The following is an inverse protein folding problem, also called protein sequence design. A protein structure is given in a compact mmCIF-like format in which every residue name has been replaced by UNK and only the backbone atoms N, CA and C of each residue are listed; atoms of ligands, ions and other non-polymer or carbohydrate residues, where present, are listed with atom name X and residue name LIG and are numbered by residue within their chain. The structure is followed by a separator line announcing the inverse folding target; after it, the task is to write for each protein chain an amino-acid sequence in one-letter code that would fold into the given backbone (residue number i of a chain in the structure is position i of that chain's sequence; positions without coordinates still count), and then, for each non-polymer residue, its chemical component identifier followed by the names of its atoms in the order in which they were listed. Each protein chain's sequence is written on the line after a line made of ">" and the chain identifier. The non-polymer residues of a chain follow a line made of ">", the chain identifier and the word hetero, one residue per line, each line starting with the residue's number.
data_IF_386796274526
#
_entry.id   IF_386796274526
#
_cell.length_a   1.000
_cell.length_b   1.000
_cell.length_c   1.000
_cell.angle_alpha   90.00
_cell.angle_beta   90.00
_cell.angle_gamma   90.00
#
_symmetry.space_group_name_H-M   'P 1'
#
loop_
_entity.id
_entity.type
_entity.pdbx_description
1 polymer ?
#
# COMPACT_ATOMS: atom_id res chain seq x y z
N UNK A 1 -11.71 -19.40 -2.45
CA UNK A 1 -10.36 -18.74 -2.38
C UNK A 1 -8.90 -17.78 -2.07
N UNK A 2 -8.01 -18.34 -1.58
CA UNK A 2 -7.38 -16.82 -0.39
C UNK A 2 -6.21 -16.90 -1.60
N UNK A 3 -5.97 -15.32 -1.48
CA UNK A 3 -5.05 -15.01 -2.36
C UNK A 3 -3.73 -15.32 -0.95
N UNK A 4 -2.40 -15.57 -2.03
CA UNK A 4 -1.23 -16.08 -1.33
C UNK A 4 -0.57 -15.04 -1.64
N UNK A 5 0.18 -14.35 -0.73
CA UNK A 5 1.44 -13.28 -0.97
C UNK A 5 2.65 -13.81 -1.00
N UNK A 6 3.61 -14.36 -2.51
CA UNK A 6 4.89 -14.80 -2.60
C UNK A 6 5.85 -14.28 -1.62
N UNK A 7 6.73 -15.29 -0.91
CA UNK A 7 7.79 -14.79 -0.05
C UNK A 7 9.16 -14.60 -0.71
N UNK A 8 8.50 -13.63 -1.36
CA UNK A 8 10.10 -13.46 -2.19
C UNK A 8 11.32 -12.12 -1.16
N UNK A 9 12.18 -12.12 -1.75
CA UNK A 9 13.66 -11.59 -0.55
C UNK A 9 13.33 -10.04 -1.17
N UNK A 10 13.39 -9.51 -0.38
CA UNK A 10 13.34 -8.07 -0.21
C UNK A 10 13.62 -7.24 -1.71
N UNK A 11 13.51 -6.39 -2.07
CA UNK A 11 13.50 -5.59 -3.35
C UNK A 11 14.18 -4.55 -2.63
N UNK A 12 15.16 -3.64 -2.99
CA UNK A 12 14.68 -1.95 -2.72
C UNK A 12 13.33 -1.74 -3.50
N UNK A 13 12.85 -0.86 -3.10
CA UNK A 13 11.17 0.07 -3.74
C UNK A 13 12.05 0.49 -4.57
N UNK A 14 12.79 0.15 -5.82
CA UNK A 14 13.44 1.39 -6.90
C UNK A 14 12.24 2.23 -7.54
N UNK A 15 10.95 2.96 -7.07
CA UNK A 15 10.02 3.65 -7.69
C UNK A 15 9.27 2.62 -8.29
N UNK A 16 8.98 1.25 -8.03
CA UNK A 16 8.08 0.68 -8.42
C UNK A 16 7.03 -0.22 -7.09
N UNK A 17 5.71 -0.55 -7.26
CA UNK A 17 5.02 -1.04 -6.52
C UNK A 17 5.58 -2.60 -5.71
N UNK A 18 5.19 -2.11 -4.81
CA UNK A 18 5.70 -3.59 -3.82
C UNK A 18 5.02 -4.78 -4.53
N UNK A 19 6.17 -6.05 -4.73
CA UNK A 19 5.50 -6.98 -5.26
C UNK A 19 4.39 -8.00 -4.38
N UNK A 20 4.92 -7.85 -3.34
CA UNK A 20 4.05 -8.48 -2.17
C UNK A 20 2.67 -7.45 -1.55
N UNK A 21 2.72 -6.81 -1.14
CA UNK A 21 1.65 -5.97 -1.67
C UNK A 21 0.71 -5.54 -3.22
N UNK A 22 1.22 -6.02 -3.99
CA UNK A 22 0.83 -6.10 -5.67
C UNK A 22 -1.13 -6.71 -5.36
N UNK A 23 -0.30 -7.80 -5.04
CA UNK A 23 -2.19 -9.04 -4.86
C UNK A 23 -3.04 -8.43 -4.26
N UNK A 24 -2.88 -7.18 -2.94
CA UNK A 24 -3.33 -6.79 -1.98
C UNK A 24 -4.46 -5.71 -3.22
N UNK A 25 -2.93 -4.85 -3.45
CA UNK A 25 -3.88 -3.43 -4.59
C UNK A 25 -4.88 -4.23 -5.30
N UNK A 26 -4.34 -5.09 -6.32
CA UNK A 26 -5.02 -5.78 -7.14
C UNK A 26 -6.58 -6.27 -6.89
N UNK A 27 -6.81 -6.87 -5.61
CA UNK A 27 -8.08 -7.67 -5.20
C UNK A 27 -8.73 -6.11 -4.37
N UNK A 28 -7.95 -4.69 -3.53
CA UNK A 28 -8.64 -3.58 -3.95
C UNK A 28 -9.42 -3.31 -5.13
N UNK A 29 -8.73 -2.86 -6.14
CA UNK A 29 -9.10 -1.50 -7.12
C UNK A 29 -10.46 -2.99 -7.81
N UNK A 30 -9.88 -4.43 -7.74
CA UNK A 30 -11.10 -5.38 -8.35
C UNK A 30 -12.43 -5.20 -7.26
N UNK A 31 -12.58 -4.82 -6.43
CA UNK A 31 -13.50 -4.44 -5.59
C UNK A 31 -13.79 -3.03 -5.57
N UNK A 32 -13.53 -2.17 -6.40
CA UNK A 32 -14.15 -0.40 -6.59
C UNK A 32 -13.11 0.42 -5.60
N UNK A 33 -11.77 0.28 -5.12
CA UNK A 33 -11.05 1.29 -4.27
C UNK A 33 -10.04 1.42 -5.64
N UNK A 34 -10.15 2.95 -5.77
CA UNK A 34 -9.16 3.40 -6.39
C UNK A 34 -7.61 3.84 -5.93
N UNK A 35 -6.86 3.53 -6.55
CA UNK A 35 -5.51 3.91 -6.51
C UNK A 35 -4.95 5.22 -6.58
N UNK A 36 -3.98 5.91 -6.30
CA UNK A 36 -3.60 7.23 -6.96
C UNK A 36 -2.03 7.12 -7.67
N UNK A 37 -2.69 6.36 -8.94
CA UNK A 37 -1.66 6.04 -9.63
C UNK A 37 -0.64 7.28 -10.80
N UNK A 38 -1.27 8.36 -10.55
CA UNK A 38 -0.92 9.85 -10.96
C UNK A 38 0.06 10.50 -10.56
N UNK A 39 -0.43 10.00 -8.86
CA UNK A 39 1.16 10.75 -7.64
C UNK A 39 2.31 9.59 -7.84
N UNK A 40 1.90 8.43 -8.08
CA UNK A 40 3.07 7.12 -8.22
C UNK A 40 3.12 6.85 -6.85
N UNK A 41 4.42 6.25 -6.61
CA UNK A 41 4.79 5.75 -5.32
C UNK A 41 5.12 7.17 -4.90
N UNK A 42 5.09 7.34 -3.76
CA UNK A 42 5.37 8.60 -2.69
C UNK A 42 6.67 8.03 -1.79
N UNK A 43 7.13 8.85 -1.46
CA UNK A 43 8.27 8.67 -0.25
C UNK A 43 8.61 9.26 0.44
N UNK A 44 8.73 9.31 1.92
CA UNK A 44 8.77 9.93 3.30
C UNK A 44 10.58 9.86 3.60
N UNK A 45 10.44 11.08 4.23
CA UNK A 45 11.99 11.17 4.90
C UNK A 45 12.39 10.18 5.59
N UNK A 46 11.77 9.00 6.40
CA UNK A 46 11.82 8.16 6.77
C UNK A 46 12.33 7.40 6.25
N UNK A 47 12.47 6.92 4.55
CA UNK A 47 12.57 5.89 3.84
C UNK A 47 11.62 5.09 3.64
N UNK A 48 10.43 5.78 3.71
CA UNK A 48 9.51 4.59 4.11
C UNK A 48 8.18 5.06 2.37
N UNK A 49 8.00 3.84 1.82
CA UNK A 49 7.31 3.87 -0.03
C UNK A 49 6.01 3.72 0.69
N UNK A 50 5.52 4.93 -0.30
CA UNK A 50 3.32 4.88 -0.17
C UNK A 50 3.05 4.71 -1.51
N UNK A 51 1.50 3.73 -1.68
CA UNK A 51 0.84 4.41 -2.18
C UNK A 51 -0.45 4.46 -1.93
N UNK A 52 -0.92 5.48 -2.50
CA UNK A 52 -2.32 6.24 -1.73
C UNK A 52 -3.00 5.53 -2.19
N UNK A 53 -4.30 5.28 -1.60
CA UNK A 53 -5.62 5.18 -2.49
C UNK A 53 -6.60 6.75 -2.29
N UNK A 54 -7.85 6.23 -3.25
CA UNK A 54 -8.51 7.89 -2.79
C UNK A 54 -9.87 7.46 -1.67
N UNK A 55 -9.88 6.13 -1.95
CA UNK A 55 -11.01 5.54 -0.80
C UNK A 55 -10.29 4.70 0.48
N UNK A 56 -11.55 4.78 1.45
CA UNK A 56 -10.86 4.02 2.38
C UNK A 56 -10.00 2.72 2.36
N UNK A 57 -9.29 2.14 2.97
CA UNK A 57 -9.08 0.52 2.63
C UNK A 57 -9.48 -0.32 3.20
N UNK A 58 -10.16 -1.20 2.42
CA UNK A 58 -11.28 -2.32 3.15
C UNK A 58 -10.20 -3.44 4.17
N UNK A 59 -10.06 -3.46 4.90
CA UNK A 59 -9.28 -4.19 5.81
C UNK A 59 -9.89 -5.94 6.38
N UNK A 60 -11.46 -5.64 6.25
CA UNK A 60 -12.13 -6.57 6.28
C UNK A 60 -11.79 -7.66 5.20
N UNK A 61 -12.13 -6.71 3.89
CA UNK A 61 -11.90 -7.56 2.61
C UNK A 61 -10.66 -8.02 2.32
N UNK A 62 -9.15 -7.53 2.88
CA UNK A 62 -8.20 -8.31 3.01
C UNK A 62 -8.03 -9.03 3.77
N UNK A 63 -8.03 -9.21 5.07
CA UNK A 63 -7.86 -10.14 5.79
C UNK A 63 -8.84 -11.28 5.62
N UNK A 64 -9.90 -11.47 4.71
CA UNK A 64 -10.81 -12.65 4.90
C UNK A 64 -10.57 -12.94 3.36
N UNK A 65 -9.90 -12.28 2.50
CA UNK A 65 -9.54 -12.98 1.20
C UNK A 65 -7.69 -13.04 0.60
N UNK A 66 -7.13 -13.06 1.58
CA UNK A 66 -5.68 -12.71 1.56
C UNK A 66 -4.76 -13.45 2.57
N UNK A 67 -4.16 -14.40 2.44
CA UNK A 67 -3.24 -14.58 3.90
C UNK A 67 -1.90 -14.38 3.76
N UNK A 68 -2.25 -13.06 4.95
CA UNK A 68 -1.03 -11.92 5.65
C UNK A 68 -0.20 -12.86 6.07
N UNK A 69 1.24 -12.84 5.85
CA UNK A 69 2.34 -13.28 5.89
C UNK A 69 2.69 -12.86 6.90
N UNK A 70 3.60 -12.76 7.96
CA UNK A 70 4.13 -11.85 9.70
C UNK A 70 5.19 -10.80 8.48
N UNK A 71 5.64 -10.44 7.64
CA UNK A 71 6.27 -9.58 6.87
C UNK A 71 5.09 -8.47 6.90
N UNK A 72 3.67 -8.49 6.69
CA UNK A 72 2.80 -7.77 5.99
C UNK A 72 1.84 -7.96 7.51
N UNK A 73 1.12 -6.32 7.72
CA UNK A 73 0.88 -5.80 8.78
C UNK A 73 -0.48 -5.09 8.58
N UNK A 74 -1.23 -5.29 8.45
CA UNK A 74 -2.99 -4.11 8.51
C UNK A 74 -3.55 -3.96 9.56
N UNK A 75 -3.55 -2.46 9.41
CA UNK A 75 -3.37 -1.91 11.17
C UNK A 75 -5.11 -1.46 11.04
N UNK A 76 -5.67 -1.20 11.89
CA UNK A 76 -7.10 -0.75 11.93
C UNK A 76 -6.97 1.11 12.08
N UNK A 77 -5.61 1.57 11.43
CA UNK A 77 -5.51 2.70 11.35
C UNK A 77 -5.49 2.86 9.59
N UNK A 78 -6.59 2.28 9.37
CA UNK A 78 -6.82 1.98 7.59
C UNK A 78 -5.10 1.72 6.85
N UNK A 79 -4.31 1.12 6.91
CA UNK A 79 -3.01 1.49 6.50
C UNK A 79 -2.37 -0.42 6.50
N UNK A 80 -2.24 -0.68 5.11
CA UNK A 80 -1.14 -1.74 5.55
C UNK A 80 0.01 -1.88 4.97
N UNK A 81 1.45 -2.49 5.57
CA UNK A 81 2.46 -2.02 5.59
C UNK A 81 3.38 -3.17 5.57
N UNK A 82 4.34 -3.64 4.68
CA UNK A 82 5.16 -4.61 3.84
C UNK A 82 6.21 -4.26 4.80
N UNK A 83 6.85 -5.15 6.11
CA UNK A 83 8.24 -4.56 6.64
C UNK A 83 9.54 -5.20 5.81
N UNK A 84 9.26 -5.94 5.12
CA UNK A 84 10.60 -6.32 3.64
C UNK A 84 10.87 -5.12 3.15
N UNK A 85 9.66 -4.58 2.18
CA UNK A 85 10.28 -3.45 1.18
C UNK A 85 9.97 -2.05 1.70
N UNK A 86 9.62 -1.84 3.14
CA UNK A 86 9.34 -0.48 3.53
C UNK A 86 7.95 -0.13 2.56
N UNK A 87 7.18 -0.65 2.32
CA UNK A 87 6.28 -0.37 2.00
C UNK A 87 4.63 0.08 2.37
N UNK A 88 4.16 1.09 1.98
CA UNK A 88 2.40 1.07 2.85
C UNK A 88 1.75 1.18 1.94
N UNK A 89 0.54 0.87 2.08
CA UNK A 89 -0.89 1.39 1.33
C UNK A 89 -1.41 2.06 2.47
N UNK A 90 -1.80 3.23 2.06
CA UNK A 90 -2.67 4.00 2.77
C UNK A 90 -3.86 4.91 2.06
N UNK A 91 -4.84 5.64 2.85
CA UNK A 91 -5.28 6.24 2.56
C UNK A 91 -4.82 7.67 2.00
N UNK A 92 -5.61 8.40 1.12
CA UNK A 92 -5.14 10.01 0.80
C UNK A 92 -5.64 10.57 1.94
N UNK A 93 -4.77 11.44 3.04
CA UNK A 93 -5.27 11.91 3.83
C UNK A 93 -5.11 13.31 3.30
N UNK A 94 -6.20 14.54 3.78
CA UNK A 94 -5.82 15.66 3.12
C UNK A 94 -4.54 16.34 4.38
N UNK A 95 -3.60 16.90 3.76
CA UNK A 95 -2.60 17.59 4.39
C UNK A 95 -1.48 16.61 4.95
N UNK A 96 -1.39 15.58 4.74
CA UNK A 96 -0.28 14.67 4.99
C UNK A 96 1.02 15.01 3.84
N UNK A 97 2.15 15.43 4.12
CA UNK A 97 2.97 15.83 3.44
C UNK A 97 4.33 14.74 3.45
N UNK A 98 4.32 14.19 1.88
CA UNK A 98 5.56 13.48 1.66
C UNK A 98 6.37 14.08 1.17
N UNK A 99 7.71 13.18 1.32
CA UNK A 99 9.15 14.09 0.54
C UNK A 99 9.01 13.83 -0.93
N UNK A 100 8.99 14.42 -1.56
CA UNK A 100 8.57 14.66 -3.52
C UNK A 100 7.11 14.68 -3.76
N UNK A 101 6.47 14.84 -2.94
CA UNK A 101 4.35 14.96 -3.28
C UNK A 101 5.43 16.70 -3.79
N UNK A 102 4.66 16.77 -4.48
CA UNK A 102 4.63 17.94 -5.02
C UNK A 102 2.81 19.07 -3.94
N UNK A 103 3.17 19.24 -3.10
CA UNK A 103 1.57 19.65 -1.85
C UNK A 103 0.68 19.43 -2.65
N UNK A 104 -0.54 17.77 -2.14
CA UNK A 104 -1.23 18.16 -3.09
C UNK A 104 -2.32 18.80 -2.72
N UNK A 105 -2.75 19.90 -3.97
CA UNK A 105 -3.30 20.95 -4.39
C UNK A 105 -4.99 20.37 -4.72
N UNK A 106 -6.08 20.79 -4.20
CA UNK A 106 -6.71 20.39 -4.58
C UNK A 106 -7.79 21.58 -5.61
#
# INVERSE_FOLDING_TARGET
>A
MMIEIPDTPNKEPLSQECEHLAPIVKLLEENGNRVDRTSGVLHDKGEGNFLLFYDPIDLDLVTNKVNLPNFISASKGGYISCSRCWFNLEQRTKGKIFAGAKQIKW
#
